data_IF_756210739487
#
_entry.id   IF_756210739487
#
_cell.length_a   1.000
_cell.length_b   1.000
_cell.length_c   1.000
_cell.angle_alpha   90.00
_cell.angle_beta   90.00
_cell.angle_gamma   90.00
#
_symmetry.space_group_name_H-M   'P 1'
#
loop_
_entity.id
_entity.type
_entity.pdbx_description
1 polymer ?
#
# COMPACT_ATOMS: atom_id res chain seq x y z
N UNK A 1 20.27 5.37 -18.54
CA UNK A 1 20.04 4.88 -17.99
C UNK A 1 18.43 4.33 -18.63
N UNK A 2 17.90 3.01 -19.06
CA UNK A 2 16.69 3.30 -20.06
C UNK A 2 16.21 2.61 -18.86
N UNK A 3 15.07 3.39 -18.20
CA UNK A 3 13.64 3.10 -17.19
C UNK A 3 12.72 1.99 -17.77
N UNK A 4 13.06 1.06 -17.04
CA UNK A 4 11.67 -0.19 -17.64
C UNK A 4 10.47 -0.32 -17.05
N UNK A 5 10.07 0.09 -15.70
CA UNK A 5 9.02 0.44 -14.62
C UNK A 5 9.05 1.08 -14.05
N UNK A 6 7.67 2.06 -13.63
CA UNK A 6 7.31 3.10 -12.64
C UNK A 6 6.46 2.69 -11.97
N UNK A 7 6.82 3.16 -10.56
CA UNK A 7 5.75 3.20 -9.50
C UNK A 7 4.99 4.46 -9.18
N UNK A 8 4.44 4.60 -8.63
CA UNK A 8 3.56 6.01 -8.34
C UNK A 8 2.90 5.95 -7.45
N UNK A 9 3.37 6.45 -6.05
CA UNK A 9 3.18 5.82 -4.92
C UNK A 9 2.48 7.39 -4.06
N UNK A 10 1.92 7.64 -3.17
CA UNK A 10 1.31 8.69 -2.47
C UNK A 10 2.52 9.37 -1.49
N UNK A 11 2.82 7.80 -0.68
CA UNK A 11 3.68 8.60 0.43
C UNK A 11 5.09 8.34 0.47
N UNK A 12 6.02 9.08 1.16
CA UNK A 12 7.26 8.79 1.15
C UNK A 12 7.40 7.46 1.76
N UNK A 13 6.91 7.35 2.42
CA UNK A 13 7.07 5.86 2.81
C UNK A 13 6.71 4.85 2.31
N UNK A 14 5.85 5.02 1.61
CA UNK A 14 5.39 3.88 0.28
C UNK A 14 6.84 3.61 -0.16
N UNK A 15 7.28 4.92 -0.83
CA UNK A 15 8.56 4.49 -1.57
C UNK A 15 9.89 3.70 -0.84
N UNK A 16 9.67 3.47 0.71
CA UNK A 16 11.12 2.81 1.19
C UNK A 16 10.21 1.35 1.21
N UNK A 17 9.10 1.20 1.51
CA UNK A 17 7.99 -0.11 1.97
C UNK A 17 8.05 -0.81 0.83
N UNK A 18 7.33 -0.68 -0.44
CA UNK A 18 7.60 -0.80 -1.71
C UNK A 18 8.53 -1.65 -2.23
N UNK A 19 10.14 -1.71 -1.78
CA UNK A 19 11.22 -1.82 -2.30
C UNK A 19 11.28 -3.42 -1.61
N UNK A 20 10.57 -3.68 -0.24
CA UNK A 20 10.89 -4.61 0.51
C UNK A 20 9.80 -5.76 -0.15
N UNK A 21 9.02 -5.31 -0.56
CA UNK A 21 8.05 -5.98 -0.92
C UNK A 21 8.56 -7.13 -2.65
N UNK A 22 9.53 -5.85 -3.54
CA UNK A 22 9.59 -6.52 -4.68
C UNK A 22 10.98 -7.52 -4.32
N UNK A 23 12.06 -6.83 -3.34
CA UNK A 23 13.21 -7.69 -3.02
C UNK A 23 12.81 -8.91 -2.56
N UNK A 24 11.76 -9.66 -1.84
CA UNK A 24 10.98 -10.71 -1.17
C UNK A 24 10.33 -11.60 -2.27
N UNK A 25 9.90 -10.71 -3.18
CA UNK A 25 8.94 -11.71 -3.76
C UNK A 25 9.48 -11.69 -5.46
N UNK A 26 10.61 -10.99 -5.94
CA UNK A 26 10.88 -10.88 -7.35
C UNK A 26 12.54 -11.39 -7.24
N UNK A 27 13.13 -11.51 -8.43
CA UNK A 27 14.62 -11.53 -8.33
C UNK A 27 15.12 -10.47 -9.17
N UNK A 28 16.74 -10.44 -9.32
CA UNK A 28 16.82 -8.75 -10.31
C UNK A 28 16.58 -7.87 -10.03
N UNK A 29 15.74 -7.66 -8.92
CA UNK A 29 15.52 -6.01 -8.21
C UNK A 29 16.39 -4.82 -8.11
N UNK A 30 17.72 -5.36 -7.82
CA UNK A 30 18.62 -4.79 -7.49
C UNK A 30 19.56 -4.67 -8.11
N UNK A 31 20.65 -3.85 -9.14
CA UNK A 31 21.59 -4.06 -9.08
C UNK A 31 23.25 -4.05 -8.46
N UNK A 32 24.33 -4.19 -9.10
CA UNK A 32 25.39 -4.22 -8.22
C UNK A 32 26.01 -3.26 -7.25
N UNK A 33 25.69 -2.28 -7.35
CA UNK A 33 25.39 -1.25 -7.23
C UNK A 33 24.16 -0.81 -5.63
N UNK A 34 23.43 -1.69 -5.29
CA UNK A 34 22.36 -2.05 -4.68
C UNK A 34 21.05 -0.85 -5.03
N UNK A 35 20.98 -0.01 -6.44
CA UNK A 35 19.99 0.51 -6.61
C UNK A 35 18.97 -0.27 -7.73
N UNK A 36 17.62 0.04 -7.43
CA UNK A 36 16.50 -1.09 -8.03
C UNK A 36 16.99 -0.59 -9.41
N UNK A 37 17.01 -1.78 -10.47
CA UNK A 37 17.61 -1.81 -11.71
C UNK A 37 16.40 -1.88 -12.89
N UNK A 38 16.52 -0.61 -13.13
CA UNK A 38 15.91 0.20 -14.41
C UNK A 38 13.79 0.31 -13.77
N UNK A 39 13.91 0.29 -12.48
CA UNK A 39 13.13 1.01 -11.67
C UNK A 39 12.94 2.41 -11.09
N UNK A 40 11.96 2.85 -11.25
CA UNK A 40 11.48 4.38 -10.83
C UNK A 40 10.50 3.98 -9.91
N UNK A 41 10.48 4.95 -8.81
CA UNK A 41 9.57 5.12 -7.61
C UNK A 41 9.35 6.38 -7.54
N UNK A 42 8.29 6.98 -7.68
CA UNK A 42 8.14 8.38 -7.82
C UNK A 42 6.92 8.73 -6.75
N UNK A 43 7.70 9.55 -5.80
CA UNK A 43 6.58 9.85 -4.42
C UNK A 43 5.44 11.54 -4.77
N UNK A 44 4.43 10.97 -4.97
CA UNK A 44 3.01 12.51 -5.49
C UNK A 44 3.09 13.58 -4.04
N UNK A 45 3.15 12.69 -2.92
CA UNK A 45 3.13 13.42 -1.29
C UNK A 45 1.72 13.37 -1.22
N UNK A 46 0.65 13.74 -1.66
CA UNK A 46 -0.52 13.73 -1.69
C UNK A 46 -1.52 12.72 -2.69
N UNK A 47 -2.84 12.30 -1.92
CA UNK A 47 -3.70 11.55 -3.10
C UNK A 47 -4.28 12.81 -4.24
N UNK A 48 -4.26 14.18 -3.77
CA UNK A 48 -4.62 15.12 -4.67
C UNK A 48 -3.26 15.39 -5.62
N UNK A 49 -2.37 14.90 -5.48
CA UNK A 49 -1.04 15.31 -6.29
C UNK A 49 -1.10 14.04 -7.46
N UNK A 50 -1.68 12.79 -7.02
CA UNK A 50 -1.09 11.73 -8.08
C UNK A 50 -2.08 11.82 -9.30
N UNK A 51 -3.39 12.66 -9.14
CA UNK A 51 -3.64 13.13 -10.63
C UNK A 51 -3.49 13.85 -11.38
N UNK A 52 -1.82 14.57 -11.00
CA UNK A 52 -1.27 15.74 -11.70
C UNK A 52 -0.28 14.66 -12.72
N UNK A 53 -0.76 15.64 -14.14
CA UNK A 53 0.09 15.22 -15.53
C UNK A 53 1.65 15.14 -15.14
N UNK A 54 1.71 16.22 -14.09
CA UNK A 54 3.20 16.10 -13.80
C UNK A 54 4.01 14.71 -13.60
N UNK A 55 3.50 13.45 -13.18
CA UNK A 55 3.81 12.41 -12.90
C UNK A 55 4.30 11.04 -14.29
N UNK A 56 2.88 11.82 -15.34
CA UNK A 56 3.23 11.45 -16.55
C UNK A 56 5.04 11.43 -17.11
N UNK A 57 5.53 12.50 -16.92
CA UNK A 57 7.10 13.28 -17.84
C UNK A 57 7.57 11.95 -17.42
N UNK A 58 7.52 10.84 -15.95
CA UNK A 58 8.63 9.71 -16.05
C UNK A 58 7.90 8.71 -16.58
N UNK A 59 6.27 8.40 -17.19
CA UNK A 59 5.75 7.24 -17.91
C UNK A 59 6.59 7.38 -19.52
N UNK A 60 6.58 8.65 -20.00
CA UNK A 60 7.65 9.12 -21.08
C UNK A 60 8.71 8.98 -21.60
N UNK A 61 9.12 8.71 -19.99
CA UNK A 61 10.60 7.87 -20.54
C UNK A 61 10.87 5.96 -20.91
N UNK A 62 9.39 5.76 -20.51
CA UNK A 62 9.54 4.10 -20.91
C UNK A 62 9.89 4.19 -22.18
N UNK A 63 10.10 2.82 -22.49
CA UNK A 63 10.53 2.21 -24.03
C UNK A 63 8.57 1.78 -24.41
N UNK A 64 8.18 0.64 -23.11
CA UNK A 64 7.11 0.40 -23.15
C UNK A 64 5.84 1.67 -21.94
N UNK A 65 5.12 1.93 -22.94
CA UNK A 65 4.31 2.88 -22.46
C UNK A 65 3.45 2.89 -21.34
N UNK A 66 2.80 1.26 -21.13
CA UNK A 66 2.08 1.06 -20.40
C UNK A 66 2.80 0.20 -19.24
N UNK A 67 4.19 0.09 -19.16
CA UNK A 67 5.15 -0.24 -17.61
C UNK A 67 4.94 0.31 -16.65
N UNK A 68 3.65 0.95 -16.09
CA UNK A 68 3.63 1.54 -14.72
C UNK A 68 2.53 1.12 -14.11
N UNK A 69 2.65 1.60 -12.81
CA UNK A 69 1.76 1.40 -11.88
C UNK A 69 1.68 2.59 -11.11
N UNK A 70 0.18 3.13 -10.85
CA UNK A 70 0.10 4.04 -9.94
C UNK A 70 -0.54 3.01 -8.49
N UNK A 71 0.09 3.56 -7.13
CA UNK A 71 -0.75 2.84 -5.82
C UNK A 71 -0.82 4.02 -4.85
N UNK A 72 -2.29 3.44 -4.94
CA UNK A 72 -2.95 4.79 -4.09
C UNK A 72 -3.42 4.04 -2.77
N UNK A 73 -3.54 4.95 -1.57
CA UNK A 73 -4.50 4.62 -0.64
C UNK A 73 -6.26 4.54 -0.51
N UNK A 74 -6.82 3.50 -0.15
CA UNK A 74 -8.33 3.75 -0.35
C UNK A 74 -8.80 5.01 0.00
N UNK A 75 -8.40 5.58 1.41
CA UNK A 75 -8.85 5.90 2.55
C UNK A 75 -10.03 5.52 2.79
N UNK A 76 -10.64 4.28 2.85
CA UNK A 76 -11.70 4.03 3.23
C UNK A 76 -12.98 4.00 2.52
N UNK A 77 -12.87 4.33 0.92
CA UNK A 77 -13.43 4.41 -0.24
C UNK A 77 -13.64 3.70 -1.11
N UNK A 78 -14.62 2.98 -2.02
CA UNK A 78 -14.55 1.94 -3.05
C UNK A 78 -13.95 1.99 -3.85
N UNK A 79 -13.11 1.33 -4.06
CA UNK A 79 -12.00 0.65 -4.84
C UNK A 79 -12.63 1.17 -6.36
N UNK A 80 -13.30 0.68 -6.74
CA UNK A 80 -14.02 0.44 -8.53
C UNK A 80 -14.10 2.37 -8.88
N UNK A 81 -14.78 2.73 -7.61
CA UNK A 81 -15.12 4.15 -7.80
C UNK A 81 -13.89 5.05 -8.04
N UNK A 82 -12.79 4.87 -7.14
CA UNK A 82 -11.48 5.30 -6.80
C UNK A 82 -10.59 5.37 -8.79
N UNK A 83 -11.15 4.11 -8.62
CA UNK A 83 -10.11 3.95 -10.11
C UNK A 83 -11.10 4.11 -11.83
N UNK A 84 -12.43 4.50 -11.53
CA UNK A 84 -12.84 4.64 -12.56
C UNK A 84 -12.68 6.50 -12.69
N UNK A 85 -12.07 7.32 -11.46
CA UNK A 85 -12.39 8.58 -11.31
C UNK A 85 -10.83 9.00 -11.55
N UNK A 86 -9.47 7.83 -11.71
CA UNK A 86 -8.85 8.54 -11.85
C UNK A 86 -8.60 7.88 -13.44
N UNK A 87 -9.04 7.06 -13.93
CA UNK A 87 -9.18 6.71 -15.41
C UNK A 87 -9.43 8.24 -16.31
N UNK A 88 -10.57 8.58 -15.64
CA UNK A 88 -11.75 9.65 -16.34
C UNK A 88 -11.02 11.27 -16.17
N UNK A 89 -9.63 11.30 -15.09
CA UNK A 89 -9.53 12.33 -14.84
C UNK A 89 -8.54 12.36 -16.04
N UNK A 90 -7.22 11.23 -16.16
CA UNK A 90 -5.93 11.06 -16.86
C UNK A 90 -6.59 10.91 -18.60
N UNK A 91 -8.10 10.37 -18.73
CA UNK A 91 -8.82 10.96 -19.86
C UNK A 91 -8.81 12.34 -20.94
N UNK A 92 -9.76 12.96 -19.60
CA UNK A 92 -9.29 14.37 -19.96
C UNK A 92 -8.36 14.80 -19.92
N UNK A 93 -7.48 14.81 -19.36
CA UNK A 93 -6.18 15.75 -19.66
C UNK A 93 -5.34 15.84 -21.07
N UNK A 94 -5.07 13.94 -21.49
CA UNK A 94 -5.21 13.81 -22.58
C UNK A 94 -5.60 14.46 -23.38
N UNK A 95 -7.08 15.09 -23.75
CA UNK A 95 -7.51 15.39 -24.38
C UNK A 95 -6.99 17.21 -24.29
N UNK A 96 -6.68 17.92 -23.53
CA UNK A 96 -6.44 19.08 -23.42
C UNK A 96 -5.05 19.44 -23.88
N UNK A 97 -4.08 18.70 -23.68
CA UNK A 97 -2.24 18.43 -23.65
C UNK A 97 -2.07 18.09 -24.69
N UNK A 98 -2.98 17.54 -25.76
CA UNK A 98 -2.32 17.08 -27.02
C UNK A 98 -1.25 15.46 -26.94
N UNK A 99 -1.70 14.56 -27.96
CA UNK A 99 -1.37 13.00 -28.11
C UNK A 99 -0.72 12.43 -27.68
N UNK A 100 0.16 12.54 -27.14
CA UNK A 100 1.54 12.03 -26.93
C UNK A 100 1.47 11.71 -24.88
N UNK A 101 0.48 11.11 -24.46
CA UNK A 101 0.08 10.83 -22.99
C UNK A 101 -0.34 9.19 -23.46
N UNK A 102 0.49 8.39 -22.15
CA UNK A 102 -0.29 7.19 -22.38
C UNK A 102 -1.37 6.79 -21.67
N UNK A 103 -2.16 6.39 -22.07
CA UNK A 103 -3.33 5.68 -21.96
C UNK A 103 -3.32 4.74 -20.77
N UNK A 104 -3.56 5.92 -19.61
CA UNK A 104 -4.00 5.18 -18.23
C UNK A 104 -5.55 4.27 -18.24
N UNK A 105 -5.08 3.19 -18.04
CA UNK A 105 -6.34 2.15 -18.11
C UNK A 105 -6.29 1.85 -16.15
N UNK A 106 -7.58 0.89 -16.06
CA UNK A 106 -7.44 0.38 -14.66
C UNK A 106 -6.72 -0.70 -14.00
N UNK A 107 -5.45 -1.11 -15.55
CA UNK A 107 -4.38 -2.26 -15.26
C UNK A 107 -3.38 -1.40 -14.24
N UNK A 108 -3.36 0.09 -14.62
CA UNK A 108 -2.07 0.82 -14.18
C UNK A 108 -2.86 1.23 -13.17
N UNK A 109 -3.69 1.12 -12.46
CA UNK A 109 -4.33 1.62 -10.77
C UNK A 109 -4.42 0.91 -10.05
N UNK A 110 -3.36 0.75 -8.80
CA UNK A 110 -4.30 -0.63 -7.96
C UNK A 110 -4.72 1.12 -6.55
N UNK A 111 -5.21 0.91 -6.28
CA UNK A 111 -6.70 1.10 -5.33
C UNK A 111 -5.92 0.09 -3.81
N UNK A 112 -5.76 0.13 -3.21
CA UNK A 112 -4.99 -0.58 -1.59
C UNK A 112 -6.06 -1.49 -1.32
N UNK A 113 -6.32 -2.59 -0.81
CA UNK A 113 -7.29 -2.52 0.00
C UNK A 113 -7.75 -2.22 1.36
N UNK A 114 -6.52 -2.20 2.08
CA UNK A 114 -6.90 -1.38 2.96
C UNK A 114 -6.84 -0.34 3.34
N UNK A 115 -6.94 0.75 4.00
CA UNK A 115 -7.08 2.16 4.21
C UNK A 115 -5.85 2.76 3.20
N UNK A 116 -4.39 2.12 4.12
CA UNK A 116 -3.23 2.41 3.62
C UNK A 116 -2.25 1.84 3.53
N UNK A 117 -1.00 1.80 3.51
CA UNK A 117 -0.09 0.56 3.17
C UNK A 117 0.41 0.11 4.13
N UNK A 118 0.31 1.44 5.37
CA UNK A 118 0.88 0.88 6.92
C UNK A 118 -0.27 -0.41 7.36
N UNK A 119 -1.54 -0.37 7.00
CA UNK A 119 -2.42 -1.39 7.60
C UNK A 119 -2.34 -2.81 7.07
N UNK A 120 -1.17 -2.88 5.87
CA UNK A 120 -0.87 -4.43 5.85
C UNK A 120 0.05 -4.78 6.45
N UNK A 121 1.03 -3.85 7.64
CA UNK A 121 1.94 -4.57 9.05
C UNK A 121 1.34 -4.51 9.86
N UNK A 122 -0.23 -4.93 9.91
CA UNK A 122 -1.07 -5.40 11.15
C UNK A 122 -1.63 -6.48 11.21
N UNK A 123 -1.00 -8.06 10.43
CA UNK A 123 -1.40 -9.24 10.82
C UNK A 123 -0.53 -9.63 12.47
N UNK A 124 -1.80 -10.17 13.13
CA UNK A 124 -1.11 -10.33 14.31
C UNK A 124 -0.17 -11.08 14.87
N UNK A 125 -0.40 -12.56 13.44
CA UNK A 125 0.21 -13.64 13.27
C UNK A 125 1.94 -13.43 13.10
N UNK A 126 1.94 -12.49 12.34
CA UNK A 126 3.61 -12.25 11.48
C UNK A 126 4.08 -11.14 12.73
N UNK A 127 3.48 -10.46 13.38
CA UNK A 127 3.80 -9.22 14.29
C UNK A 127 4.27 -10.63 15.71
N UNK A 128 3.84 -11.24 15.79
CA UNK A 128 4.44 -12.25 17.10
C UNK A 128 5.39 -12.95 16.58
N UNK A 129 5.79 -13.51 15.38
CA UNK A 129 6.82 -14.00 14.94
C UNK A 129 7.98 -13.27 15.14
N UNK A 130 7.80 -11.71 14.31
CA UNK A 130 8.63 -10.94 14.61
C UNK A 130 8.57 -10.36 15.92
N UNK A 131 8.47 -10.21 16.98
CA UNK A 131 8.29 -10.55 18.21
C UNK A 131 8.30 -8.84 18.77
N UNK A 132 6.93 -8.00 17.72
CA UNK A 132 6.46 -6.95 17.59
C UNK A 132 5.58 -6.98 19.11
N UNK A 133 4.87 -8.26 19.09
CA UNK A 133 3.86 -8.69 20.33
C UNK A 133 4.27 -9.75 21.16
N UNK A 134 4.04 -10.33 22.06
CA UNK A 134 3.68 -11.00 22.68
C UNK A 134 2.79 -12.42 22.35
N UNK A 135 1.62 -12.32 21.83
CA UNK A 135 0.47 -13.33 21.56
C UNK A 135 -0.37 -12.53 20.45
N UNK A 136 -1.19 -12.96 19.83
CA UNK A 136 -2.51 -12.41 19.08
C UNK A 136 -3.59 -11.87 19.81
N UNK A 137 -3.72 -12.12 20.92
CA UNK A 137 -4.74 -12.04 22.21
C UNK A 137 -3.94 -10.37 22.33
N UNK A 138 -2.48 -10.56 23.12
CA UNK A 138 -2.19 -8.93 23.49
C UNK A 138 -1.86 -7.92 21.93
N UNK A 139 -2.33 -8.33 20.63
CA UNK A 139 -2.82 -7.35 19.87
C UNK A 139 -3.90 -7.16 20.19
N UNK A 140 -5.18 -7.54 20.33
CA UNK A 140 -6.41 -7.04 20.74
C UNK A 140 -6.70 -5.98 21.99
N UNK A 141 -5.73 -6.85 22.38
CA UNK A 141 -6.48 -6.39 24.01
C UNK A 141 -5.58 -4.88 24.02
N UNK A 142 -4.54 -4.37 23.31
CA UNK A 142 -3.35 -2.93 23.32
C UNK A 142 -5.02 -2.39 22.16
N UNK A 143 -5.24 -2.75 21.00
CA UNK A 143 -6.14 -2.02 19.94
C UNK A 143 -7.21 -1.77 20.63
N UNK A 144 -7.86 -2.53 21.33
CA UNK A 144 -9.22 -2.28 22.47
C UNK A 144 -9.10 -1.35 23.51
N UNK A 145 -7.85 -1.30 24.16
CA UNK A 145 -7.30 -0.61 25.11
C UNK A 145 -7.57 0.71 24.18
N UNK A 146 -6.22 0.65 23.34
CA UNK A 146 -6.62 2.26 22.41
C UNK A 146 -7.70 2.67 21.98
N UNK A 147 -8.66 1.99 21.77
CA UNK A 147 -9.84 2.17 21.09
C UNK A 147 -10.49 2.88 22.45
N UNK A 148 -10.56 2.36 23.45
CA UNK A 148 -11.14 3.32 24.81
C UNK A 148 -10.53 4.66 24.81
N UNK A 149 -9.25 4.68 24.93
CA UNK A 149 -8.64 5.82 24.98
C UNK A 149 -9.03 6.78 24.09
N UNK A 150 -8.95 6.70 22.88
CA UNK A 150 -8.96 7.58 21.62
C UNK A 150 -9.12 7.28 20.18
N UNK A 151 -9.37 5.97 19.88
CA UNK A 151 -9.29 5.90 18.63
C UNK A 151 -11.16 6.06 18.29
N UNK A 152 -11.96 5.44 18.92
CA UNK A 152 -12.94 6.36 19.05
C UNK A 152 -13.83 7.54 18.19
N UNK A 153 -12.78 8.39 18.53
CA UNK A 153 -12.63 9.93 18.84
C UNK A 153 -12.66 10.32 17.41
N UNK A 154 -11.38 9.18 16.28
CA UNK A 154 -10.96 9.55 15.20
C UNK A 154 -12.25 9.60 13.76
N UNK A 155 -12.24 10.59 13.17
CA UNK A 155 -13.20 10.41 11.80
C UNK A 155 -13.45 9.08 10.94
N UNK A 156 -12.18 8.66 11.14
CA UNK A 156 -12.48 7.68 10.26
C UNK A 156 -13.26 6.15 10.80
N UNK A 157 -12.71 6.36 12.64
CA UNK A 157 -13.38 5.35 12.75
C UNK A 157 -14.91 5.53 13.17
N UNK A 158 -15.20 6.65 13.73
CA UNK A 158 -16.79 7.31 13.05
C UNK A 158 -17.37 6.77 12.26
N UNK A 159 -16.67 7.12 11.10
CA UNK A 159 -17.25 6.72 9.77
C UNK A 159 -17.42 4.73 9.64
N UNK A 160 -16.59 4.46 10.27
CA UNK A 160 -16.42 2.81 10.38
C UNK A 160 -17.93 2.72 10.50
N UNK A 161 -17.88 2.89 12.25
CA UNK A 161 -19.25 2.22 12.74
C UNK A 161 -20.85 2.75 12.42
N UNK A 162 -20.76 4.01 11.79
CA UNK A 162 -22.01 5.00 11.14
C UNK A 162 -22.18 4.04 10.00
N UNK A 163 -21.32 3.78 8.79
CA UNK A 163 -21.58 3.07 7.52
C UNK A 163 -21.68 1.98 7.47
N UNK A 164 -21.41 1.03 8.68
CA UNK A 164 -20.93 -0.27 8.34
C UNK A 164 -21.61 -1.06 9.63
N UNK A 165 -22.53 -0.14 10.08
CA UNK A 165 -23.00 -0.54 11.65
C UNK A 165 -22.42 -1.54 12.72
N UNK A 166 -20.47 -1.22 12.66
CA UNK A 166 -20.15 -2.13 13.86
C UNK A 166 -20.00 -1.63 15.28
N UNK A 167 -20.44 -2.03 16.01
CA UNK A 167 -20.29 -2.03 17.67
C UNK A 167 -19.16 -3.01 18.20
N UNK A 168 -18.15 -2.00 19.18
CA UNK A 168 -16.96 -2.44 19.70
C UNK A 168 -17.16 -1.97 21.06
N UNK A 169 -17.60 -2.83 21.59
CA UNK A 169 -17.82 -3.10 22.84
C UNK A 169 -16.62 -3.86 24.40
N UNK A 170 -16.45 -4.47 23.34
CA UNK A 170 -15.02 -5.82 23.95
C UNK A 170 -14.13 -5.96 23.09
N UNK A 171 -13.28 -6.82 23.58
CA UNK A 171 -11.89 -7.06 22.80
C UNK A 171 -12.10 -7.88 21.54
N UNK A 172 -13.44 -9.14 21.33
CA UNK A 172 -13.77 -9.53 20.95
C UNK A 172 -14.97 -8.93 19.75
N UNK A 173 -15.39 -7.96 20.31
CA UNK A 173 -15.60 -7.15 18.99
C UNK A 173 -14.76 -6.48 17.70
N UNK A 174 -13.54 -6.31 18.67
CA UNK A 174 -12.58 -5.58 18.25
C UNK A 174 -11.63 -6.72 17.36
N UNK A 175 -11.58 -8.07 17.88
CA UNK A 175 -11.52 -8.86 17.05
C UNK A 175 -12.27 -9.36 15.43
N UNK A 176 -13.63 -9.62 15.91
CA UNK A 176 -14.57 -9.89 14.98
C UNK A 176 -14.09 -8.85 13.95
N UNK A 177 -13.83 -7.96 14.12
CA UNK A 177 -14.36 -6.23 13.24
C UNK A 177 -12.72 -6.07 12.68
N UNK A 178 -11.93 -6.98 12.84
CA UNK A 178 -9.88 -6.42 12.42
C UNK A 178 -9.93 -6.15 10.90
N UNK A 179 -10.46 -6.84 10.14
CA UNK A 179 -10.37 -6.63 8.37
C UNK A 179 -11.06 -5.30 8.77
N UNK A 180 -12.10 -5.30 8.94
CA UNK A 180 -12.96 -3.70 8.54
C UNK A 180 -12.21 -2.54 9.37
N UNK A 181 -11.87 -2.74 10.30
CA UNK A 181 -11.11 -1.66 11.04
C UNK A 181 -9.60 -0.98 9.88
N UNK A 182 -8.58 -2.32 9.44
CA UNK A 182 -7.92 -1.88 8.47
C UNK A 182 -8.49 -1.39 7.16
N UNK A 183 -9.88 -1.70 6.92
CA UNK A 183 -10.13 -1.22 5.34
C UNK A 183 -10.78 0.32 5.60
N UNK A 184 -11.01 0.94 7.09
CA UNK A 184 -11.88 1.97 7.31
C UNK A 184 -11.26 3.20 8.08
N UNK A 185 -10.06 2.81 9.10
CA UNK A 185 -9.60 3.15 10.03
C UNK A 185 -8.21 3.62 9.39
N UNK A 186 -7.72 4.92 9.32
CA UNK A 186 -6.62 5.92 9.29
C UNK A 186 -5.42 5.02 9.40
N UNK A 187 -4.63 4.12 9.19
CA UNK A 187 -3.44 3.55 9.19
C UNK A 187 -2.31 3.74 9.99
N UNK A 188 -2.20 5.41 9.80
CA UNK A 188 -0.21 5.77 10.64
C UNK A 188 -1.40 5.63 11.99
N UNK A 189 -2.43 5.89 12.26
CA UNK A 189 -3.12 5.47 13.96
C UNK A 189 -2.34 4.14 14.47
N UNK A 190 -3.00 3.39 13.59
CA UNK A 190 -2.90 1.75 13.91
C UNK A 190 -1.72 1.68 14.12
N UNK A 191 -0.68 1.93 12.65
CA UNK A 191 0.60 1.80 12.93
C UNK A 191 1.75 2.44 14.05
N UNK A 192 1.35 3.27 14.21
CA UNK A 192 1.91 3.87 15.36
C UNK A 192 1.45 3.37 16.91
N UNK A 193 0.80 2.67 17.02
CA UNK A 193 0.57 2.08 18.46
C UNK A 193 1.07 0.47 18.62
N UNK A 194 1.68 0.38 17.19
CA UNK A 194 2.65 -1.05 17.64
C UNK A 194 4.03 -0.83 17.12
N UNK A 195 4.04 0.12 16.04
CA UNK A 195 5.44 0.64 15.70
C UNK A 195 6.13 1.86 15.92
N UNK A 196 5.39 2.66 16.54
CA UNK A 196 5.80 3.85 17.18
C UNK A 196 6.94 4.09 17.93
N UNK A 197 7.57 2.80 18.53
CA UNK A 197 8.89 2.73 19.20
C UNK A 197 9.97 2.69 18.38
N UNK A 198 9.59 1.65 17.10
CA UNK A 198 10.45 1.37 16.19
C UNK A 198 11.03 2.38 15.41
N UNK A 199 11.05 3.61 15.50
CA UNK A 199 11.03 4.47 14.63
C UNK A 199 12.71 4.24 13.66
N UNK A 200 13.35 4.41 14.98
CA UNK A 200 14.77 4.03 14.36
C UNK A 200 15.71 3.27 13.34
N UNK A 201 14.29 2.33 13.89
CA UNK A 201 14.99 1.00 12.94
C UNK A 201 13.58 0.28 12.16
N UNK A 202 12.59 1.54 11.72
CA UNK A 202 11.80 1.09 11.09
C UNK A 202 11.95 0.17 9.68
N UNK A 203 12.87 0.66 9.20
CA UNK A 203 13.21 -0.55 7.47
C UNK A 203 13.95 -2.14 8.06
N UNK A 204 14.24 -2.00 9.29
CA UNK A 204 14.75 -3.68 9.90
C UNK A 204 13.52 -4.05 10.31
N UNK A 205 12.90 -3.77 11.08
CA UNK A 205 11.42 -4.34 11.30
C UNK A 205 10.46 -4.72 10.67
N UNK A 206 10.24 -3.65 9.63
CA UNK A 206 9.24 -3.87 8.28
C UNK A 206 10.12 -5.03 7.43
N UNK A 207 11.05 -5.17 7.03
CA UNK A 207 12.05 -6.43 6.58
C UNK A 207 11.63 -7.29 6.98
N UNK A 208 11.89 -7.99 8.21
CA UNK A 208 11.49 -9.29 8.94
C UNK A 208 9.97 -9.12 9.04
N UNK A 209 8.95 -7.90 9.39
CA UNK A 209 7.47 -8.74 8.97
C UNK A 209 7.73 -8.98 7.27
N UNK A 210 8.33 -8.71 6.17
CA UNK A 210 7.80 -8.98 5.28
C UNK A 210 8.42 -10.30 4.83
N UNK A 211 9.23 -10.50 5.28
CA UNK A 211 10.33 -11.89 5.60
C UNK A 211 9.46 -13.26 5.92
N UNK A 212 8.43 -12.69 7.24
CA UNK A 212 7.74 -13.42 7.91
C UNK A 212 6.06 -13.69 7.78
N UNK A 213 5.75 -12.51 6.72
CA UNK A 213 4.30 -12.48 6.30
C UNK A 213 3.80 -13.73 5.36
N UNK A 214 2.84 -14.35 5.39
CA UNK A 214 2.42 -14.80 4.46
C UNK A 214 2.06 -14.29 3.06
N UNK A 215 2.53 -14.76 2.21
CA UNK A 215 2.37 -13.69 0.97
C UNK A 215 0.88 -12.99 0.70
N UNK A 216 -0.33 -14.24 1.04
CA UNK A 216 -1.62 -13.66 1.23
C UNK A 216 -1.75 -12.41 1.69
N UNK A 217 -0.95 -12.15 2.75
CA UNK A 217 -1.42 -10.64 2.89
C UNK A 217 -0.90 -9.38 2.04
N UNK A 218 -0.37 -9.39 1.13
CA UNK A 218 0.15 -8.75 0.43
C UNK A 218 -0.54 -8.92 -1.57
N UNK A 219 -1.09 -9.97 -1.44
CA UNK A 219 -1.54 -10.64 -2.35
C UNK A 219 -2.13 -9.45 -3.63
N UNK A 220 -3.48 -8.90 -2.85
CA UNK A 220 -3.85 -7.21 -4.08
C UNK A 220 -2.62 -6.75 -4.60
N UNK A 221 -1.65 -6.21 -3.90
CA UNK A 221 -0.26 -5.96 -4.74
C UNK A 221 0.67 -5.83 -5.64
N UNK A 222 0.43 -7.37 -4.83
CA UNK A 222 1.66 -8.62 -5.72
C UNK A 222 0.89 -8.80 -7.13
N UNK A 223 -0.60 -9.49 -6.84
CA UNK A 223 -1.34 -9.73 -8.37
C UNK A 223 -1.67 -8.38 -8.82
N UNK A 224 -1.12 -7.38 -8.81
CA UNK A 224 -1.29 -5.81 -9.75
C UNK A 224 -0.01 -5.30 -9.76
N UNK A 225 1.22 -6.18 -9.56
CA UNK A 225 2.77 -5.69 -9.94
C UNK A 225 2.68 -7.16 -11.05
N UNK A 226 2.51 -8.11 -11.45
CA UNK A 226 2.61 -9.34 -11.73
C UNK A 226 1.83 -9.60 -12.76
N UNK A 227 0.94 -8.50 -13.49
CA UNK A 227 0.33 -8.22 -15.02
C UNK A 227 0.99 -6.82 -15.46
N UNK A 228 2.32 -6.88 -15.22
CA UNK A 228 3.25 -6.35 -16.01
C UNK A 228 4.52 -6.98 -16.85
N UNK A 229 4.67 -7.40 -18.25
CA UNK A 229 5.79 -7.85 -18.58
C UNK A 229 7.30 -7.66 -17.77
N UNK A 230 7.69 -6.53 -17.31
CA UNK A 230 8.90 -6.39 -16.24
C UNK A 230 9.19 -7.52 -15.59
N UNK A 231 8.16 -7.88 -14.71
CA UNK A 231 7.98 -8.88 -13.53
C UNK A 231 7.55 -10.14 -13.82
N UNK A 232 7.18 -10.57 -15.51
CA UNK A 232 6.55 -11.85 -15.88
C UNK A 232 7.74 -13.08 -15.15
N UNK A 233 8.50 -12.89 -16.06
CA UNK A 233 9.88 -14.00 -15.04
C UNK A 233 10.97 -13.40 -14.35
N UNK A 234 10.41 -12.63 -13.16
CA UNK A 234 11.41 -12.41 -12.15
C UNK A 234 10.67 -13.01 -10.83
N UNK A 235 9.53 -13.39 -11.01
CA UNK A 235 8.86 -14.23 -9.99
C UNK A 235 9.58 -15.24 -9.31
N UNK A 236 10.07 -14.82 -7.95
CA UNK A 236 10.46 -16.21 -7.27
C UNK A 236 9.67 -17.13 -7.26
N UNK A 237 9.78 -18.49 -7.70
CA UNK A 237 9.42 -19.79 -7.25
C UNK A 237 9.49 -20.01 -5.83
N UNK A 238 8.47 -20.15 -5.07
CA UNK A 238 8.70 -21.58 -3.78
C UNK A 238 8.53 -19.77 -2.65
N UNK A 239 8.00 -18.99 -2.72
CA UNK A 239 7.95 -18.19 -1.47
C UNK A 239 6.79 -17.54 -1.43
#
# INVERSE_FOLDING_TARGET
MNVSFVFIVEGKQDRNRLPLLLEKYYSEIRDNDGNLKRITIVTTNSCTNIKTYANLKYINKLYLKDQFLMIRDSDGKNPNYLIRQLCSYYKARSNEEGADLPNVTPKNILILKYYSFENYFLDPATMVKIGVIKSEDQFYDILYKKYKEYLYKLPSMKRLIRTKNVRINSKEDVKKNIEMIKIYVRGHNLYDIFYGKYRSEEEEILRKYVDAAPKEVFADILNAIDRFVYFENRKKEDI
#
